data_IF_494574917840
#
_entry.id   IF_494574917840
#
_cell.length_a   1.000
_cell.length_b   1.000
_cell.length_c   1.000
_cell.angle_alpha   90.00
_cell.angle_beta   90.00
_cell.angle_gamma   90.00
#
_symmetry.space_group_name_H-M   'P 1'
#
loop_
_entity.id
_entity.type
_entity.pdbx_description
1 polymer ?
#
# COMPACT_ATOMS: atom_id res chain seq x y z
N UNK A 1 -11.09 -17.04 2.73
CA UNK A 1 -10.96 -15.40 2.12
C UNK A 1 -11.27 -14.65 3.88
N UNK A 2 -10.25 -13.40 3.49
CA UNK A 2 -9.58 -12.27 4.44
C UNK A 2 -10.32 -11.35 4.22
N UNK A 3 -10.95 -10.43 5.52
CA UNK A 3 -11.35 -9.26 5.81
C UNK A 3 -10.34 -7.94 5.29
N UNK A 4 -10.44 -7.31 4.56
CA UNK A 4 -9.47 -5.86 4.56
C UNK A 4 -10.29 -4.24 4.72
N UNK A 5 -10.47 -4.08 5.98
CA UNK A 5 -10.76 -3.23 6.60
C UNK A 5 -10.11 -2.04 6.27
N UNK A 6 -11.41 -1.07 5.40
CA UNK A 6 -10.89 0.11 4.87
C UNK A 6 -11.41 1.28 5.77
N UNK A 7 -10.54 2.26 5.98
CA UNK A 7 -11.18 3.38 7.00
C UNK A 7 -10.54 4.30 6.91
N UNK A 8 -10.92 5.72 7.24
CA UNK A 8 -10.63 6.95 7.72
C UNK A 8 -9.71 7.00 8.62
N UNK A 9 -8.36 7.04 8.78
CA UNK A 9 -7.10 7.45 9.62
C UNK A 9 -6.69 8.95 9.64
N UNK A 10 -7.48 9.84 8.94
CA UNK A 10 -7.34 11.33 8.97
C UNK A 10 -7.15 11.85 10.39
N UNK A 11 -6.53 12.54 10.65
CA UNK A 11 -6.47 13.42 11.83
C UNK A 11 -6.97 14.72 11.11
N UNK A 12 -7.88 15.43 12.03
CA UNK A 12 -8.34 17.05 12.21
C UNK A 12 -7.50 18.23 11.32
N UNK A 13 -6.40 17.76 12.06
CA UNK A 13 -5.13 18.77 11.63
C UNK A 13 -4.72 18.83 9.94
N UNK A 14 -5.11 17.36 9.56
CA UNK A 14 -4.19 16.57 8.54
C UNK A 14 -5.09 17.44 7.14
N UNK A 15 -4.13 18.42 5.79
CA UNK A 15 -4.45 18.81 4.90
C UNK A 15 -5.09 17.86 3.83
N UNK A 16 -4.82 16.53 4.26
CA UNK A 16 -5.61 15.71 2.74
C UNK A 16 -5.93 14.29 3.64
N UNK A 17 -6.80 13.87 2.80
CA UNK A 17 -7.12 12.38 3.49
C UNK A 17 -6.17 11.23 3.14
N UNK A 18 -6.05 10.57 4.58
CA UNK A 18 -5.40 9.52 4.60
C UNK A 18 -6.47 8.81 5.15
N UNK A 19 -6.52 7.22 4.18
CA UNK A 19 -7.24 6.08 3.86
C UNK A 19 -6.07 4.94 4.35
N UNK A 20 -6.35 3.97 5.07
CA UNK A 20 -5.53 3.31 5.50
C UNK A 20 -7.03 1.21 5.50
N UNK A 21 -6.02 0.80 4.68
CA UNK A 21 -5.98 -0.96 4.46
C UNK A 21 -5.40 -1.58 5.37
N UNK A 22 -6.24 -2.62 6.31
CA UNK A 22 -5.91 -3.35 7.42
C UNK A 22 -6.73 -4.08 6.98
N UNK A 23 -5.51 -6.15 6.97
CA UNK A 23 -6.23 -7.17 7.29
C UNK A 23 -6.54 -7.49 8.69
N UNK A 24 -7.62 -8.45 8.82
CA UNK A 24 -7.85 -9.01 9.81
C UNK A 24 -6.95 -9.88 10.90
N UNK A 25 -5.45 -9.84 10.05
CA UNK A 25 -4.43 -10.45 10.84
C UNK A 25 -3.47 -9.43 10.70
N UNK A 26 -4.16 -8.21 11.53
CA UNK A 26 -3.57 -7.01 11.66
C UNK A 26 -2.17 -6.66 10.82
N UNK A 27 -2.28 -7.01 9.40
CA UNK A 27 -1.60 -6.40 8.36
C UNK A 27 -1.57 -5.31 8.04
N UNK A 28 -0.83 -3.56 7.93
CA UNK A 28 -1.13 -2.85 7.62
C UNK A 28 -0.94 -3.05 5.54
N UNK A 29 -1.89 -2.85 5.08
CA UNK A 29 -1.11 -3.42 3.47
C UNK A 29 -0.67 -1.99 2.92
N UNK A 30 -1.53 -0.96 2.95
CA UNK A 30 -1.11 0.79 2.62
C UNK A 30 -2.08 1.82 2.86
N UNK A 31 -1.09 2.64 3.69
CA UNK A 31 -2.18 3.93 3.75
C UNK A 31 -1.79 4.91 2.44
N UNK A 32 -3.07 5.31 1.85
CA UNK A 32 -3.31 5.91 0.38
C UNK A 32 -3.31 7.37 1.25
N UNK A 33 -2.78 8.55 0.89
CA UNK A 33 -3.38 9.68 0.86
C UNK A 33 -3.58 10.49 -0.22
N UNK A 34 -5.17 10.96 -0.45
CA UNK A 34 -5.86 11.66 -0.86
C UNK A 34 -5.99 13.12 -0.80
N UNK A 35 -5.93 14.07 -1.95
CA UNK A 35 -6.45 15.41 -2.28
C UNK A 35 -7.82 15.27 -1.94
N UNK A 36 -8.17 16.88 -2.37
CA UNK A 36 -9.64 17.50 -2.38
C UNK A 36 -10.07 16.44 -3.54
N UNK A 37 -9.60 16.29 -4.73
CA UNK A 37 -10.46 16.06 -5.93
C UNK A 37 -10.48 14.34 -6.23
N UNK A 38 -9.62 13.83 -5.59
CA UNK A 38 -9.45 12.59 -5.31
C UNK A 38 -10.40 11.68 -4.21
N UNK A 39 -10.31 12.25 -3.39
CA UNK A 39 -11.31 12.03 -2.04
C UNK A 39 -11.76 11.46 -2.10
N UNK A 40 -13.03 12.07 -2.64
CA UNK A 40 -14.34 11.69 -3.09
C UNK A 40 -14.33 10.22 -3.42
N UNK A 41 -13.47 9.91 -4.30
CA UNK A 41 -13.40 7.99 -5.21
C UNK A 41 -12.68 7.16 -4.35
N UNK A 42 -12.15 7.47 -2.58
CA UNK A 42 -11.33 6.73 -2.27
C UNK A 42 -12.14 5.86 -2.21
N UNK A 43 -13.30 5.40 -2.38
CA UNK A 43 -13.94 3.32 -2.43
C UNK A 43 -13.69 2.89 -3.62
N UNK A 44 -14.08 3.58 -4.54
CA UNK A 44 -13.18 2.92 -5.64
C UNK A 44 -11.32 2.60 -6.44
N UNK A 45 -11.01 3.50 -5.69
CA UNK A 45 -9.33 3.64 -5.49
C UNK A 45 -8.97 2.38 -4.70
N UNK A 46 -9.49 2.27 -3.34
CA UNK A 46 -9.44 1.01 -2.35
C UNK A 46 -10.14 -0.23 -2.86
N UNK A 47 -10.62 0.01 -3.81
CA UNK A 47 -11.54 -1.58 -4.72
C UNK A 47 -12.71 -1.80 -3.74
N UNK A 48 -12.91 -1.29 -2.95
CA UNK A 48 -14.53 -1.11 -2.43
C UNK A 48 -15.42 -1.29 -3.34
N UNK A 49 -15.55 -0.23 -4.14
CA UNK A 49 -16.66 -0.25 -5.28
C UNK A 49 -16.07 -0.52 -6.49
N UNK A 50 -16.93 -1.18 -7.74
CA UNK A 50 -16.59 -1.98 -8.55
C UNK A 50 -16.94 -0.93 -9.48
N UNK A 51 -17.32 0.22 -9.41
CA UNK A 51 -17.70 1.26 -10.23
C UNK A 51 -17.40 2.98 -10.21
N UNK A 52 -16.10 3.17 -11.40
CA UNK A 52 -15.55 4.49 -11.06
C UNK A 52 -16.92 5.54 -11.80
N UNK A 53 -18.02 6.05 -10.75
CA UNK A 53 -18.93 7.11 -11.05
C UNK A 53 -18.36 8.63 -11.36
N UNK A 54 -16.94 8.71 -11.67
CA UNK A 54 -16.73 9.68 -11.85
C UNK A 54 -15.94 9.97 -13.47
N UNK A 55 -16.73 9.30 -14.16
CA UNK A 55 -16.18 9.09 -15.50
C UNK A 55 -16.24 10.29 -16.33
N UNK A 56 -16.54 11.43 -15.81
CA UNK A 56 -16.36 12.87 -16.45
C UNK A 56 -15.59 13.42 -16.07
N UNK A 57 -14.52 13.08 -15.03
CA UNK A 57 -13.02 13.63 -14.34
C UNK A 57 -11.96 13.17 -15.37
N UNK A 58 -12.38 13.32 -16.52
CA UNK A 58 -10.53 12.33 -17.19
C UNK A 58 -9.67 13.26 -16.41
N UNK A 59 -9.38 14.08 -15.91
CA UNK A 59 -8.22 14.34 -14.87
C UNK A 59 -7.87 13.82 -14.10
N UNK A 60 -8.55 13.10 -13.23
CA UNK A 60 -8.55 12.25 -12.00
C UNK A 60 -8.18 11.05 -12.24
N UNK A 61 -8.96 10.71 -13.51
CA UNK A 61 -9.66 9.17 -13.63
C UNK A 61 -8.05 7.97 -13.87
N UNK A 62 -7.12 8.87 -13.84
CA UNK A 62 -5.58 8.01 -13.93
C UNK A 62 -5.03 8.32 -12.45
N UNK A 63 -4.93 9.18 -12.23
CA UNK A 63 -4.04 8.66 -10.80
C UNK A 63 -5.30 7.63 -9.85
N UNK A 64 -6.58 7.84 -10.15
CA UNK A 64 -7.31 6.92 -9.23
C UNK A 64 -7.55 5.49 -9.58
N UNK A 65 -7.08 5.23 -10.90
CA UNK A 65 -7.16 4.23 -11.62
C UNK A 65 -5.90 3.61 -11.18
N UNK A 66 -4.76 4.34 -11.46
CA UNK A 66 -3.53 3.51 -11.16
C UNK A 66 -3.37 3.44 -9.63
N UNK A 67 -3.96 4.00 -8.19
CA UNK A 67 -4.26 3.74 -7.09
C UNK A 67 -5.05 2.45 -6.73
N UNK A 68 -5.69 2.29 -7.69
CA UNK A 68 -7.01 1.26 -7.45
C UNK A 68 -6.16 -0.06 -7.91
N UNK A 69 -5.18 0.13 -9.10
CA UNK A 69 -4.10 -1.67 -9.47
C UNK A 69 -3.22 -1.30 -9.05
N UNK A 70 -2.49 -0.36 -8.11
CA UNK A 70 -1.87 -0.52 -6.60
C UNK A 70 -2.16 -1.31 -5.80
N UNK A 71 -3.00 -0.71 -5.29
CA UNK A 71 -3.92 -1.35 -4.06
C UNK A 71 -4.43 -3.08 -4.17
N UNK A 72 -5.21 -3.19 -5.29
CA UNK A 72 -5.59 -4.52 -5.59
C UNK A 72 -4.66 -5.43 -5.89
N UNK A 73 -3.82 -5.07 -6.35
CA UNK A 73 -1.89 -6.15 -6.92
C UNK A 73 -1.65 -6.19 -5.37
N UNK A 74 -1.13 -5.30 -4.18
CA UNK A 74 -0.82 -5.48 -3.02
C UNK A 74 -2.13 -6.33 -2.27
N UNK A 75 -3.17 -6.58 -2.36
CA UNK A 75 -4.41 -7.62 -1.45
C UNK A 75 -3.84 -8.44 -2.04
N UNK A 76 -3.32 -8.69 -3.34
CA UNK A 76 -3.31 -10.21 -4.26
C UNK A 76 -2.09 -10.71 -3.44
N UNK A 77 -0.57 -10.01 -3.93
CA UNK A 77 0.49 -10.34 -3.16
C UNK A 77 0.67 -10.71 -1.73
N UNK A 78 -0.45 -10.23 -0.72
CA UNK A 78 -0.32 -10.40 0.71
C UNK A 78 -1.79 -11.74 1.24
N UNK A 79 -2.60 -12.02 -0.11
CA UNK A 79 -3.51 -12.90 0.85
C UNK A 79 -3.92 -13.68 -0.52
N UNK A 80 -3.31 -13.46 -2.12
CA UNK A 80 -3.36 -14.09 -2.91
C UNK A 80 -4.86 -13.76 -3.77
N UNK A 81 -4.73 -14.02 -4.48
CA UNK A 81 -5.75 -13.39 -5.91
C UNK A 81 -7.18 -14.21 -5.59
N UNK A 82 -8.32 -13.78 -5.14
CA UNK A 82 -9.50 -13.92 -4.81
C UNK A 82 -9.86 -14.14 -3.62
N UNK A 83 -8.75 -14.22 -2.57
CA UNK A 83 -9.02 -14.62 -1.43
C UNK A 83 -8.72 -13.60 -0.17
N UNK A 84 -9.28 -12.31 -0.77
CA UNK A 84 -9.85 -10.96 0.09
C UNK A 84 -10.82 -9.94 -0.61
N UNK A 85 -11.69 -9.68 0.52
CA UNK A 85 -12.07 -8.49 0.78
C UNK A 85 -12.23 -7.66 0.79
N UNK A 86 -12.50 -5.95 0.60
CA UNK A 86 -12.43 -4.61 0.88
C UNK A 86 -13.70 -4.52 1.46
N UNK A 87 -13.54 -3.94 2.39
CA UNK A 87 -14.86 -3.46 3.26
C UNK A 87 -14.59 -2.08 4.02
N UNK A 88 -15.54 -1.19 3.81
CA UNK A 88 -15.46 0.24 4.32
C UNK A 88 -15.73 0.32 5.40
N UNK A 89 -15.16 1.10 6.57
CA UNK A 89 -15.82 1.21 7.92
C UNK A 89 -16.14 2.56 7.80
N UNK A 90 -17.07 3.19 8.24
CA UNK A 90 -17.66 4.32 8.56
C UNK A 90 -17.57 4.65 9.97
N UNK A 91 -18.00 3.38 10.52
CA UNK A 91 -17.10 3.92 12.55
C UNK A 91 -16.46 2.42 12.86
N UNK A 92 -15.35 2.59 12.51
CA UNK A 92 -14.37 1.62 13.03
C UNK A 92 -14.63 0.77 14.29
N UNK A 93 -14.76 1.82 15.16
CA UNK A 93 -14.53 1.58 16.57
C UNK A 93 -15.82 0.83 16.77
N UNK A 94 -16.91 0.82 16.19
CA UNK A 94 -18.15 -0.01 16.18
C UNK A 94 -17.64 -1.32 16.30
N UNK A 95 -16.65 -2.04 15.76
CA UNK A 95 -16.55 -3.00 14.63
C UNK A 95 -15.82 -3.86 15.42
N UNK A 96 -16.31 -5.12 16.06
CA UNK A 96 -15.76 -6.18 16.50
C UNK A 96 -13.91 -6.61 16.49
N UNK A 97 -14.35 -6.94 14.93
CA UNK A 97 -13.71 -7.91 13.89
C UNK A 97 -12.68 -6.72 13.66
N UNK A 98 -12.60 -5.53 13.58
CA UNK A 98 -11.13 -4.24 13.40
C UNK A 98 -10.75 -4.45 14.61
N UNK A 99 -11.70 -3.81 15.47
CA UNK A 99 -10.85 -3.48 17.10
C UNK A 99 -9.75 -5.19 17.35
N UNK A 100 -9.95 -6.28 16.79
CA UNK A 100 -9.04 -7.14 17.12
C UNK A 100 -7.83 -7.04 15.80
N UNK A 101 -8.11 -6.48 14.77
CA UNK A 101 -7.20 -6.69 14.40
C UNK A 101 -6.18 -5.35 14.78
N UNK A 102 -6.78 -4.36 15.09
CA UNK A 102 -5.87 -3.48 15.57
C UNK A 102 -5.34 -3.54 16.38
N UNK A 103 -5.75 -4.78 17.41
CA UNK A 103 -4.70 -5.50 19.01
C UNK A 103 -3.83 -5.77 18.28
N UNK A 104 -4.23 -7.07 17.67
CA UNK A 104 -2.66 -7.41 16.65
C UNK A 104 -1.90 -6.91 15.73
N UNK A 105 -2.45 -5.82 15.27
CA UNK A 105 -1.24 -4.97 14.67
C UNK A 105 -0.35 -4.16 15.02
N UNK A 106 -1.14 -3.63 16.55
CA UNK A 106 -0.44 -3.04 18.12
C UNK A 106 0.53 -3.68 18.51
N UNK A 107 0.26 -5.19 18.67
CA UNK A 107 1.40 -6.03 19.35
C UNK A 107 2.13 -6.58 18.15
N UNK A 108 2.09 -6.75 17.04
CA UNK A 108 3.07 -7.01 15.79
C UNK A 108 4.18 -5.39 16.07
N UNK A 109 3.83 -4.67 16.21
CA UNK A 109 4.44 -3.01 15.88
C UNK A 109 4.92 -3.28 17.46
N UNK A 110 4.75 -3.47 18.35
CA UNK A 110 5.16 -3.50 19.84
C UNK A 110 6.62 -4.87 20.32
N UNK A 111 6.36 -5.74 18.77
CA UNK A 111 7.26 -6.93 18.83
C UNK A 111 8.72 -6.36 18.59
N UNK A 112 9.74 -6.59 19.45
CA UNK A 112 10.73 -6.35 18.82
C UNK A 112 11.59 -7.09 17.84
N UNK A 113 11.39 -6.34 16.26
CA UNK A 113 12.25 -7.05 15.01
C UNK A 113 13.42 -7.35 16.14
N UNK A 114 14.21 -8.70 16.11
CA UNK A 114 15.49 -8.43 16.29
C UNK A 114 16.34 -8.25 14.72
N UNK A 115 17.15 -6.89 15.13
CA UNK A 115 18.09 -6.77 14.19
C UNK A 115 18.44 -7.33 13.20
N UNK A 116 17.85 -7.83 11.98
CA UNK A 116 18.54 -8.76 11.03
C UNK A 116 20.01 -8.17 10.80
N UNK A 117 21.18 -8.65 11.73
CA UNK A 117 21.80 -8.36 11.55
C UNK A 117 22.84 -8.43 9.99
N UNK A 118 22.55 -7.12 9.19
CA UNK A 118 23.54 -6.78 7.64
C UNK A 118 24.95 -7.89 8.08
N UNK A 119 25.15 -8.77 8.01
CA UNK A 119 26.62 -8.98 7.65
C UNK A 119 27.14 -8.30 6.65
N UNK A 120 28.41 -8.37 7.31
CA UNK A 120 29.62 -6.96 6.41
C UNK A 120 29.83 -7.43 5.16
N UNK A 121 29.37 -9.27 4.58
CA UNK A 121 29.03 -9.99 3.88
C UNK A 121 27.98 -9.42 2.86
N UNK A 122 26.81 -9.32 3.40
CA UNK A 122 25.66 -9.00 2.50
C UNK A 122 25.88 -7.29 2.03
N UNK A 123 26.54 -6.37 2.95
CA UNK A 123 26.77 -4.70 2.19
C UNK A 123 27.55 -5.01 1.38
N UNK A 124 29.10 -5.94 1.21
CA UNK A 124 29.90 -6.38 0.19
C UNK A 124 29.96 -6.70 -1.02
N UNK A 125 28.49 -7.29 -0.76
CA UNK A 125 28.03 -7.83 -2.42
C UNK A 125 26.95 -6.87 -2.43
N UNK A 126 26.15 -5.67 -2.30
CA UNK A 126 25.15 -4.75 -2.35
C UNK A 126 26.41 -3.91 -2.95
N UNK A 127 27.46 -3.34 -2.17
CA UNK A 127 28.14 -2.69 -2.84
C UNK A 127 29.09 -2.87 -3.97
N UNK A 128 29.60 -4.28 -4.36
CA UNK A 128 30.17 -4.42 -5.38
C UNK A 128 29.29 -4.16 -6.37
N UNK A 129 27.81 -4.63 -6.62
CA UNK A 129 26.53 -4.49 -7.61
C UNK A 129 26.62 -3.29 -8.48
N UNK A 130 26.70 -2.17 -7.06
CA UNK A 130 26.22 -0.87 -7.25
C UNK A 130 27.67 -0.25 -7.98
N UNK A 131 28.98 -0.67 -7.65
CA UNK A 131 30.19 0.06 -8.16
C UNK A 131 30.86 -0.31 -8.94
N UNK A 132 30.23 -1.87 -9.63
CA UNK A 132 30.53 -2.57 -10.48
C UNK A 132 30.53 -1.93 -11.93
N UNK A 133 31.85 -2.34 -12.68
CA UNK A 133 32.46 -1.28 -13.72
C UNK A 133 31.47 -1.06 -14.83
N UNK A 134 31.06 0.63 -14.91
CA UNK A 134 30.87 1.39 -15.88
C UNK A 134 31.43 0.80 -17.09
N UNK A 135 30.42 0.57 -18.05
CA UNK A 135 31.01 -0.49 -19.73
C UNK A 135 32.04 0.48 -20.31
N UNK A 136 32.80 0.56 -20.16
CA UNK A 136 33.77 1.40 -21.29
C UNK A 136 32.99 1.41 -22.39
N UNK A 137 33.48 2.28 -23.23
CA UNK A 137 33.26 2.32 -24.29
C UNK A 137 33.67 1.92 -25.50
N UNK A 138 32.84 0.88 -26.15
CA UNK A 138 33.99 -0.20 -27.33
C UNK A 138 34.60 1.15 -27.98
N UNK A 139 35.68 1.36 -28.30
CA UNK A 139 36.33 2.49 -29.39
C UNK A 139 35.60 1.54 -30.53
N UNK A 140 35.37 2.67 -31.22
CA UNK A 140 35.55 3.15 -32.64
C UNK A 140 36.94 2.26 -33.44
N UNK A 141 36.41 1.34 -34.13
CA UNK A 141 37.66 0.92 -35.38
C UNK A 141 37.04 1.49 -36.53
N UNK A 142 37.81 2.54 -36.96
CA UNK A 142 37.54 3.11 -38.36
C UNK A 142 38.06 1.94 -39.53
N UNK A 143 37.21 1.86 -40.66
CA UNK A 143 38.01 1.17 -41.75
C UNK A 143 38.66 1.94 -42.69
#
# INVERSE_FOLDING_TARGET
>A
MKSIFIFDDSRATELRRIFVALGEDGLIVKPVVFDEHTAPHFLYAMGVEHTFAAREEAFIAEAVDFTRKTMLRRYDEIYGAGNWIPLWLADPRSVAEWRNAMSIARQLATTPSTPTAFSDRALQGILRDVMGPASAPRGVTKH
#
